data_IF_127250262370
#
_entry.id   IF_127250262370
#
_cell.length_a   1.000
_cell.length_b   1.000
_cell.length_c   1.000
_cell.angle_alpha   90.00
_cell.angle_beta   90.00
_cell.angle_gamma   90.00
#
_symmetry.space_group_name_H-M   'P 1'
#
loop_
_entity.id
_entity.type
_entity.pdbx_description
1 polymer ?
#
# COMPACT_ATOMS: atom_id res chain seq x y z
N UNK A 1 0.78 -6.83 -37.84
CA UNK A 1 0.95 -7.34 -36.64
C UNK A 1 -0.84 -8.00 -36.11
N UNK A 2 -0.76 -9.19 -36.28
CA UNK A 2 -2.05 -9.61 -36.34
C UNK A 2 -2.95 -9.56 -35.40
N UNK A 3 -4.55 -9.25 -35.41
CA UNK A 3 -5.41 -9.41 -34.55
C UNK A 3 -5.08 -10.10 -32.70
N UNK A 4 -4.56 -11.29 -33.33
CA UNK A 4 -4.68 -12.14 -31.98
C UNK A 4 -3.54 -11.53 -31.17
N UNK A 5 -2.36 -11.00 -31.59
CA UNK A 5 -1.39 -10.51 -30.88
C UNK A 5 -1.42 -9.19 -30.28
N UNK A 6 -2.59 -8.61 -30.56
CA UNK A 6 -2.95 -7.15 -30.03
C UNK A 6 -3.57 -7.37 -28.84
N UNK A 7 -5.01 -8.36 -29.24
CA UNK A 7 -5.69 -8.92 -27.81
C UNK A 7 -4.96 -9.64 -26.62
N UNK A 8 -3.53 -10.11 -27.29
CA UNK A 8 -2.31 -10.67 -26.06
C UNK A 8 -1.57 -10.19 -25.29
N UNK A 9 -1.35 -8.57 -26.17
CA UNK A 9 -0.43 -7.87 -25.82
C UNK A 9 -1.72 -6.61 -24.37
N UNK A 10 -3.20 -6.76 -25.04
CA UNK A 10 -4.00 -6.08 -23.96
C UNK A 10 -4.39 -6.25 -22.31
N UNK A 11 -4.63 -7.51 -23.17
CA UNK A 11 -4.47 -8.88 -21.73
C UNK A 11 -3.83 -8.67 -20.63
N UNK A 12 -2.11 -8.57 -21.00
CA UNK A 12 -0.65 -8.63 -20.59
C UNK A 12 -1.13 -7.54 -19.58
N UNK A 13 -1.43 -6.79 -20.22
CA UNK A 13 -1.47 -4.81 -19.69
C UNK A 13 -2.16 -4.78 -18.68
N UNK A 14 -3.46 -5.09 -19.25
CA UNK A 14 -4.75 -5.12 -18.09
C UNK A 14 -4.34 -5.87 -16.50
N UNK A 15 -3.90 -7.25 -17.36
CA UNK A 15 -3.35 -8.08 -16.33
C UNK A 15 -2.20 -7.28 -14.62
N UNK A 16 -1.13 -6.58 -15.80
CA UNK A 16 -0.02 -5.79 -14.93
C UNK A 16 -0.72 -4.54 -14.50
N UNK A 17 -1.67 -3.79 -14.56
CA UNK A 17 -2.29 -2.41 -14.56
C UNK A 17 -3.30 -3.14 -13.51
N UNK A 18 -3.95 -4.01 -13.15
CA UNK A 18 -4.74 -4.69 -11.83
C UNK A 18 -3.96 -4.97 -10.89
N UNK A 19 -2.71 -5.70 -11.27
CA UNK A 19 -1.68 -6.35 -9.96
C UNK A 19 -1.69 -5.01 -9.14
N UNK A 20 -0.64 -3.83 -9.87
CA UNK A 20 0.22 -2.94 -9.38
C UNK A 20 -1.35 -2.02 -8.67
N UNK A 21 -2.60 -1.84 -8.82
CA UNK A 21 -3.62 -0.70 -8.58
C UNK A 21 -3.63 -1.93 -7.21
N UNK A 22 -3.44 -3.34 -7.13
CA UNK A 22 -3.96 -4.13 -6.00
C UNK A 22 -3.03 -3.90 -4.84
N UNK A 23 -1.58 -3.87 -5.44
CA UNK A 23 -0.34 -3.43 -4.59
C UNK A 23 -0.17 -2.20 -3.82
N UNK A 24 -0.79 -1.10 -4.83
CA UNK A 24 -0.94 0.36 -4.43
C UNK A 24 -2.05 0.02 -3.33
N UNK A 25 -3.34 -0.90 -3.17
CA UNK A 25 -4.21 -0.51 -1.90
C UNK A 25 -3.54 -1.33 -0.82
N UNK A 26 -2.66 -2.21 -0.83
CA UNK A 26 -2.17 -2.92 0.07
C UNK A 26 -1.17 -2.21 0.68
N UNK A 27 -0.35 -1.38 0.36
CA UNK A 27 0.35 -0.20 0.83
C UNK A 27 -0.09 0.77 1.40
N UNK A 28 -1.36 1.10 1.00
CA UNK A 28 -2.35 1.97 1.37
C UNK A 28 -2.78 1.70 2.68
N UNK A 29 -3.62 0.41 2.42
CA UNK A 29 -3.98 -0.62 4.26
C UNK A 29 -3.18 -0.29 4.94
N UNK A 30 -1.90 -0.39 4.64
CA UNK A 30 -0.56 -0.70 5.50
C UNK A 30 -0.42 0.68 6.13
N UNK A 31 -0.23 1.72 5.65
CA UNK A 31 0.18 3.14 5.91
C UNK A 31 -0.73 3.62 6.29
N UNK A 32 -2.69 3.16 6.69
CA UNK A 32 -3.52 3.69 7.07
C UNK A 32 -3.33 2.99 8.83
N UNK A 33 -2.70 1.95 9.01
CA UNK A 33 -3.40 0.84 9.91
C UNK A 33 -1.71 0.59 10.69
N UNK A 34 -0.56 0.86 10.36
CA UNK A 34 0.43 0.77 10.95
C UNK A 34 0.21 1.54 11.94
N UNK A 35 0.58 3.12 11.60
CA UNK A 35 0.46 4.41 12.41
C UNK A 35 -0.02 3.83 13.60
N UNK A 36 -1.42 3.50 13.67
CA UNK A 36 -2.37 3.12 14.84
C UNK A 36 -1.51 2.11 15.38
N UNK A 37 -0.95 0.76 14.88
CA UNK A 37 -0.15 -0.32 15.48
C UNK A 37 0.92 0.27 16.43
N UNK A 38 1.87 0.94 15.52
CA UNK A 38 3.10 1.83 16.54
C UNK A 38 2.82 2.22 17.70
N UNK A 39 1.63 3.09 17.19
CA UNK A 39 1.12 3.81 18.43
C UNK A 39 1.01 3.35 19.85
N UNK A 40 0.03 2.06 19.27
CA UNK A 40 -0.54 1.20 20.94
C UNK A 40 0.81 0.27 21.28
N UNK A 41 1.76 0.10 20.64
CA UNK A 41 2.57 -0.59 20.95
C UNK A 41 3.52 0.19 21.70
N UNK A 42 3.81 1.29 20.88
CA UNK A 42 5.36 2.26 21.81
C UNK A 42 4.02 3.15 23.57
N UNK A 43 3.10 3.08 23.19
CA UNK A 43 2.19 3.31 24.55
C UNK A 43 2.29 2.30 25.61
N UNK A 44 2.51 1.02 25.37
CA UNK A 44 2.36 0.05 25.97
C UNK A 44 3.93 -0.22 26.77
N UNK A 45 4.96 0.43 26.25
CA UNK A 45 6.30 0.67 26.03
C UNK A 45 6.56 1.63 26.88
N UNK A 46 5.88 2.44 27.27
CA UNK A 46 5.88 3.82 27.37
C UNK A 46 6.54 4.74 27.39
N UNK A 47 7.37 4.97 25.68
CA UNK A 47 7.80 5.86 25.50
C UNK A 47 6.67 6.80 25.06
N UNK A 48 6.96 8.11 25.24
CA UNK A 48 6.40 9.36 24.62
C UNK A 48 6.27 9.91 22.82
N UNK A 49 5.81 9.23 22.78
CA UNK A 49 5.67 9.06 21.23
C UNK A 49 3.78 9.68 20.65
N UNK A 50 4.08 10.60 20.13
CA UNK A 50 2.80 11.41 19.84
C UNK A 50 2.05 10.60 18.57
N UNK A 51 0.89 10.74 18.61
CA UNK A 51 0.28 9.95 16.87
C UNK A 51 0.89 11.18 15.83
N UNK A 52 1.43 12.65 15.73
CA UNK A 52 1.97 13.73 15.37
C UNK A 52 3.30 12.86 14.52
N UNK A 53 4.04 12.15 15.12
CA UNK A 53 5.68 11.91 15.07
C UNK A 53 5.10 10.06 14.71
N UNK A 54 4.41 9.94 14.70
CA UNK A 54 4.52 8.47 13.76
C UNK A 54 3.40 8.64 12.72
N UNK A 55 2.64 9.32 12.77
CA UNK A 55 2.01 10.07 11.04
C UNK A 55 3.05 10.16 9.89
N UNK A 56 3.79 11.12 10.53
CA UNK A 56 5.02 11.66 9.98
C UNK A 56 5.65 11.25 9.23
N UNK A 57 5.84 9.70 9.81
CA UNK A 57 6.76 8.39 8.91
C UNK A 57 6.00 7.89 7.72
N UNK A 58 4.57 7.68 7.82
CA UNK A 58 3.67 7.22 7.12
C UNK A 58 3.34 8.06 5.82
N UNK A 59 3.82 9.85 5.79
CA UNK A 59 3.51 10.59 4.84
C UNK A 59 4.38 9.99 3.09
#
# INVERSE_FOLDING_TARGET
>A
MNKQDRAKLSKSYTKYRKLKAKKRDILRFFRVVMPEIIFRTTKLEGDPVTRKMISTLFK
#
